data_IF_109780935764
#
_entry.id   IF_109780935764
#
_cell.length_a   1.000
_cell.length_b   1.000
_cell.length_c   1.000
_cell.angle_alpha   90.00
_cell.angle_beta   90.00
_cell.angle_gamma   90.00
#
_symmetry.space_group_name_H-M   'P 1'
#
loop_
_entity.id
_entity.type
_entity.pdbx_description
1 polymer ?
#
# COMPACT_ATOMS: atom_id res chain seq x y z
N UNK A 1 3.96 -6.46 13.89
CA UNK A 1 4.76 -7.39 15.03
C UNK A 1 3.76 -8.23 15.19
N UNK A 2 4.60 -9.68 15.10
CA UNK A 2 4.33 -11.04 15.70
C UNK A 2 3.54 -10.93 17.29
N UNK A 3 2.58 -11.31 17.55
CA UNK A 3 1.57 -10.66 18.64
C UNK A 3 2.72 -11.53 19.81
N UNK A 4 3.17 -12.56 20.04
CA UNK A 4 4.45 -13.00 20.96
C UNK A 4 5.05 -11.86 21.51
N UNK A 5 5.59 -10.91 20.00
CA UNK A 5 7.26 -10.20 20.60
C UNK A 5 6.32 -9.09 21.21
N UNK A 6 4.72 -8.23 20.76
CA UNK A 6 4.26 -7.40 21.32
C UNK A 6 4.20 -7.59 22.80
N UNK A 7 3.53 -8.94 22.94
CA UNK A 7 3.71 -9.21 24.91
C UNK A 7 4.63 -9.15 25.32
N UNK A 8 6.01 -9.33 24.52
CA UNK A 8 7.23 -9.79 25.67
C UNK A 8 8.17 -7.85 25.81
N UNK A 9 7.48 -7.19 24.88
CA UNK A 9 8.05 -5.48 25.07
C UNK A 9 7.02 -4.65 25.67
N UNK A 10 5.59 -4.92 25.67
CA UNK A 10 5.11 -4.51 26.58
C UNK A 10 5.36 -3.97 27.84
N UNK A 11 5.46 -4.86 28.57
CA UNK A 11 6.00 -4.90 30.19
C UNK A 11 7.83 -4.57 30.34
N UNK A 12 8.26 -3.96 29.28
CA UNK A 12 9.68 -3.44 29.48
C UNK A 12 9.77 -2.07 28.89
N UNK A 13 9.33 -1.61 27.84
CA UNK A 13 9.40 -0.46 27.24
C UNK A 13 8.03 0.00 27.17
N UNK A 14 7.27 1.61 27.65
CA UNK A 14 6.31 1.72 27.39
C UNK A 14 6.67 2.52 25.73
N UNK A 15 5.93 2.41 24.98
CA UNK A 15 6.27 2.79 23.34
C UNK A 15 4.60 3.31 23.27
N UNK A 16 5.00 4.81 22.74
CA UNK A 16 4.31 6.36 22.45
C UNK A 16 4.10 5.65 21.27
N UNK A 17 2.73 5.44 20.81
CA UNK A 17 2.14 5.23 19.44
C UNK A 17 1.59 6.59 19.39
N UNK A 18 1.76 7.12 18.51
CA UNK A 18 1.23 8.29 17.75
C UNK A 18 -0.11 8.02 16.28
N UNK A 19 -1.15 7.55 17.21
CA UNK A 19 -2.03 6.93 16.72
C UNK A 19 -3.36 8.00 15.69
N UNK A 20 -2.72 9.25 16.01
CA UNK A 20 -3.43 10.59 15.49
C UNK A 20 -3.31 10.57 14.25
N UNK A 21 -4.01 10.45 13.18
CA UNK A 21 -3.32 10.48 11.81
C UNK A 21 -3.40 12.54 11.59
N UNK A 22 -2.71 12.92 10.61
CA UNK A 22 -2.78 14.40 10.29
C UNK A 22 -3.79 15.03 10.17
N UNK A 23 -4.45 16.08 10.15
CA UNK A 23 -5.71 16.55 9.51
C UNK A 23 -5.75 16.72 8.43
N UNK A 24 -6.54 16.57 7.56
CA UNK A 24 -7.34 16.48 6.43
C UNK A 24 -6.93 15.12 5.74
N UNK A 25 -6.27 14.12 6.23
CA UNK A 25 -6.42 13.10 5.79
C UNK A 25 -7.45 12.34 5.85
N UNK A 26 -8.05 11.81 4.32
CA UNK A 26 -9.05 11.26 4.00
C UNK A 26 -9.06 9.88 3.40
N UNK A 27 -9.51 8.50 4.07
CA UNK A 27 -9.46 7.19 4.00
C UNK A 27 -8.82 6.91 2.53
N UNK A 28 -7.99 5.77 2.22
CA UNK A 28 -8.15 5.21 1.27
C UNK A 28 -8.95 4.82 0.41
N UNK A 29 -9.33 4.86 -0.74
CA UNK A 29 -10.30 3.66 -1.52
C UNK A 29 -10.09 2.27 -1.68
N UNK A 30 -9.77 1.36 -1.25
CA UNK A 30 -9.44 0.25 -1.23
C UNK A 30 -10.50 -0.64 -2.24
N UNK A 31 -10.56 -1.61 -2.90
CA UNK A 31 -10.86 -2.26 -4.23
C UNK A 31 -10.33 -3.82 -3.79
N UNK A 32 -11.04 -4.83 -4.02
CA UNK A 32 -10.38 -6.44 -3.96
C UNK A 32 -11.68 -6.75 -5.66
N UNK A 33 -10.30 -6.97 -6.12
CA UNK A 33 -11.34 -6.90 -7.88
C UNK A 33 -10.15 -8.51 -8.42
N UNK A 34 -10.91 -9.07 -9.50
CA UNK A 34 -9.74 -10.12 -10.18
C UNK A 34 -8.72 -9.89 -11.01
N UNK A 35 -7.87 -10.42 -11.37
CA UNK A 35 -6.76 -9.90 -12.16
C UNK A 35 -7.35 -9.06 -13.85
N UNK A 36 -7.24 -8.02 -14.13
CA UNK A 36 -7.85 -7.06 -15.06
C UNK A 36 -7.04 -6.31 -15.50
N UNK A 37 -6.13 -6.93 -17.03
CA UNK A 37 -5.31 -5.37 -17.09
C UNK A 37 -5.93 -4.68 -17.87
N UNK A 38 -7.36 -4.17 -18.03
CA UNK A 38 -8.41 -3.07 -18.64
C UNK A 38 -8.37 -1.78 -17.44
N UNK A 39 -8.68 -3.05 -16.01
CA UNK A 39 -9.17 -2.29 -14.93
C UNK A 39 -7.83 -1.69 -14.25
N UNK A 40 -6.54 -1.92 -14.67
CA UNK A 40 -5.33 -1.76 -14.29
C UNK A 40 -5.32 -0.57 -15.15
N UNK A 41 -5.20 -0.47 -16.35
CA UNK A 41 -4.53 0.53 -16.88
C UNK A 41 -5.78 1.90 -17.09
N UNK A 42 -6.71 1.87 -16.87
CA UNK A 42 -7.75 2.55 -16.71
C UNK A 42 -7.39 3.44 -15.29
N UNK A 43 -7.35 2.34 -14.17
CA UNK A 43 -6.66 2.77 -13.06
C UNK A 43 -5.71 4.20 -13.08
N UNK A 44 -4.85 3.37 -13.50
CA UNK A 44 -3.06 4.21 -13.61
C UNK A 44 -3.40 5.72 -14.71
N UNK A 45 -4.40 5.61 -15.93
CA UNK A 45 -4.51 6.75 -16.32
C UNK A 45 -5.20 7.94 -15.81
N UNK A 46 -6.17 7.65 -14.92
CA UNK A 46 -6.75 8.29 -13.89
C UNK A 46 -5.91 9.04 -12.97
N UNK A 47 -5.21 7.89 -12.48
CA UNK A 47 -4.15 8.87 -11.73
C UNK A 47 -2.94 10.08 -12.18
N UNK A 48 -2.63 9.62 -13.81
CA UNK A 48 -1.53 9.87 -14.82
C UNK A 48 -2.09 11.68 -14.70
N UNK A 49 -3.97 11.33 -15.09
CA UNK A 49 -4.60 12.28 -15.65
C UNK A 49 -4.48 13.39 -14.44
N UNK A 50 -4.56 13.03 -13.23
CA UNK A 50 -4.30 14.03 -11.75
C UNK A 50 -2.94 14.72 -11.42
N UNK A 51 -2.42 14.00 -12.59
CA UNK A 51 -0.95 14.57 -12.03
C UNK A 51 -0.23 13.46 -11.28
N UNK A 52 -0.56 12.69 -10.99
CA UNK A 52 -0.17 11.81 -9.39
C UNK A 52 0.71 10.82 -9.77
N UNK A 53 1.02 9.79 -8.84
CA UNK A 53 2.12 8.46 -9.01
C UNK A 53 1.71 7.31 -8.70
N UNK A 54 2.25 6.45 -9.29
CA UNK A 54 1.56 5.32 -8.83
C UNK A 54 2.28 4.05 -8.74
N UNK A 55 1.89 3.21 -7.77
CA UNK A 55 3.08 2.22 -7.40
C UNK A 55 2.27 0.98 -7.77
N UNK A 56 2.92 0.10 -8.40
CA UNK A 56 2.61 -1.17 -9.02
C UNK A 56 3.49 -2.47 -7.78
N UNK A 57 3.29 -3.04 -7.54
CA UNK A 57 3.93 -4.17 -6.39
C UNK A 57 4.25 -5.83 -7.42
N UNK A 58 4.91 -6.13 -7.49
CA UNK A 58 5.48 -7.33 -8.43
C UNK A 58 6.69 -8.15 -7.72
N UNK A 59 5.94 -9.26 -7.10
CA UNK A 59 6.98 -9.59 -6.09
C UNK A 59 7.66 -10.89 -7.00
N UNK A 60 7.94 -10.83 -7.99
CA UNK A 60 9.32 -11.38 -8.68
C UNK A 60 9.93 -10.60 -9.77
N UNK A 61 11.13 -10.77 -8.94
CA UNK A 61 12.11 -10.09 -9.95
C UNK A 61 12.92 -10.16 -10.81
N UNK A 62 12.99 -11.77 -11.15
CA UNK A 62 13.03 -11.86 -12.53
C UNK A 62 12.34 -11.59 -13.90
N UNK A 63 10.72 -11.41 -13.90
CA UNK A 63 10.04 -11.11 -14.95
C UNK A 63 9.61 -9.68 -14.47
N UNK A 64 9.83 -8.79 -13.59
CA UNK A 64 9.27 -7.56 -13.42
C UNK A 64 9.75 -6.67 -15.11
N UNK A 65 10.34 -6.97 -15.82
CA UNK A 65 11.12 -6.43 -16.96
C UNK A 65 9.89 -6.92 -18.29
N UNK A 66 9.64 -7.39 -18.23
CA UNK A 66 8.63 -8.27 -19.07
C UNK A 66 6.63 -7.17 -18.81
N UNK A 67 7.12 -7.13 -17.62
CA UNK A 67 5.26 -6.20 -17.15
C UNK A 67 5.64 -4.64 -17.25
N UNK A 68 6.68 -4.09 -17.48
CA UNK A 68 7.10 -2.69 -17.87
C UNK A 68 7.03 -2.49 -19.37
N UNK A 69 7.39 -3.93 -20.28
CA UNK A 69 7.46 -3.40 -21.23
C UNK A 69 5.93 -3.55 -21.87
#
# INVERSE_FOLDING_TARGET
IPRTLHMSLVGVREMSVINTPPEERLPVQTYVVEYDMNLIADAIKRELARGGQVYFVYNRVASINHMGE
#
